data_IF_402421841199
#
_entry.id   IF_402421841199
#
_cell.length_a   1.000
_cell.length_b   1.000
_cell.length_c   1.000
_cell.angle_alpha   90.00
_cell.angle_beta   90.00
_cell.angle_gamma   90.00
#
_symmetry.space_group_name_H-M   'P 1'
#
loop_
_entity.id
_entity.type
_entity.pdbx_description
1 polymer ?
#
# COMPACT_ATOMS: atom_id res chain seq x y z
N UNK A 1 6.58 0.86 -21.99
CA UNK A 1 6.65 0.34 -21.15
C UNK A 1 8.21 0.85 -21.06
N UNK A 2 9.21 0.67 -21.19
CA UNK A 2 10.65 1.55 -21.09
C UNK A 2 10.36 3.18 -20.44
N UNK A 3 10.15 4.05 -21.28
CA UNK A 3 9.29 5.80 -20.82
C UNK A 3 9.31 5.56 -19.17
N UNK A 4 7.72 4.34 -18.70
CA UNK A 4 7.31 4.70 -17.56
C UNK A 4 8.72 4.02 -16.22
N UNK A 5 8.90 2.81 -16.90
CA UNK A 5 10.42 2.42 -16.07
C UNK A 5 11.13 3.56 -15.58
N UNK A 6 11.40 4.27 -16.80
CA UNK A 6 12.32 5.49 -16.63
C UNK A 6 12.27 6.66 -15.45
N UNK A 7 10.48 6.97 -15.67
CA UNK A 7 9.82 8.18 -14.19
C UNK A 7 10.46 7.21 -13.05
N UNK A 8 9.96 6.14 -13.24
CA UNK A 8 9.84 5.31 -12.03
C UNK A 8 11.44 5.90 -11.13
N UNK A 9 12.91 4.76 -11.79
CA UNK A 9 13.69 4.74 -11.59
C UNK A 9 14.11 6.67 -10.98
N UNK A 10 14.24 7.23 -11.80
CA UNK A 10 14.31 8.99 -11.77
C UNK A 10 14.11 9.24 -10.30
N UNK A 11 12.47 8.59 -10.09
CA UNK A 11 12.00 9.52 -8.70
C UNK A 11 12.70 8.87 -7.36
N UNK A 12 12.77 7.51 -7.83
CA UNK A 12 13.55 6.40 -6.54
C UNK A 12 15.17 7.40 -6.10
N UNK A 13 15.61 8.16 -7.05
CA UNK A 13 16.91 8.24 -6.89
C UNK A 13 17.27 10.06 -6.16
N UNK A 14 16.09 10.46 -6.72
CA UNK A 14 16.55 11.94 -6.15
C UNK A 14 15.45 12.50 -4.76
N UNK A 15 14.81 11.06 -4.08
CA UNK A 15 14.37 11.27 -3.21
C UNK A 15 15.09 10.86 -1.97
N UNK A 16 16.51 11.44 -1.30
CA UNK A 16 17.23 11.95 -0.53
C UNK A 16 16.25 11.20 0.73
N UNK A 17 16.43 9.76 1.27
CA UNK A 17 16.95 8.85 2.42
C UNK A 17 15.73 9.24 3.19
N UNK A 18 14.32 9.34 2.79
CA UNK A 18 13.42 8.75 3.60
C UNK A 18 12.68 7.83 3.13
N UNK A 19 12.37 6.52 4.67
CA UNK A 19 11.88 5.48 4.38
C UNK A 19 10.82 5.42 2.90
N UNK A 20 11.09 4.23 2.44
CA UNK A 20 10.12 3.94 1.70
C UNK A 20 9.49 2.36 1.67
N UNK A 21 8.17 2.71 1.60
CA UNK A 21 7.67 1.55 1.57
C UNK A 21 7.28 1.10 -0.05
N UNK A 22 7.47 -0.12 -0.17
CA UNK A 22 8.01 -0.74 -1.69
C UNK A 22 7.22 -2.05 -0.94
N UNK A 23 6.05 -3.05 -2.27
CA UNK A 23 5.47 -3.75 -1.73
C UNK A 23 5.20 -4.55 -3.26
N UNK A 24 5.57 -5.43 -3.70
CA UNK A 24 4.88 -5.80 -5.01
C UNK A 24 4.18 -7.16 -5.10
N UNK A 25 3.05 -7.79 -5.32
CA UNK A 25 2.91 -8.82 -5.29
C UNK A 25 1.62 -9.26 -5.62
N UNK A 26 0.59 -9.64 -5.47
CA UNK A 26 -0.80 -10.01 -6.26
C UNK A 26 -2.00 -9.45 -4.82
N UNK A 27 -3.04 -9.07 -5.57
CA UNK A 27 -4.02 -8.53 -4.51
C UNK A 27 -5.46 -9.88 -5.18
N UNK A 28 -6.41 -10.18 -4.13
CA UNK A 28 -7.43 -10.68 -4.41
C UNK A 28 -8.38 -10.05 -4.55
N UNK A 29 -9.38 -9.06 -5.19
CA UNK A 29 -11.01 -8.97 -4.89
C UNK A 29 -11.33 -9.48 -6.21
N UNK A 30 -12.37 -10.43 -5.66
CA UNK A 30 -13.30 -11.22 -6.32
C UNK A 30 -12.30 -11.99 -7.68
N UNK A 31 -11.28 -11.25 -7.86
CA UNK A 31 -10.76 -12.43 -8.81
C UNK A 31 -8.38 -11.52 -8.84
N UNK A 32 -7.52 -12.86 -8.61
CA UNK A 32 -6.54 -11.93 -8.56
C UNK A 32 -5.73 -10.70 -9.92
N UNK A 33 -5.10 -10.26 -8.23
CA UNK A 33 -4.51 -9.18 -9.70
C UNK A 33 -2.93 -8.99 -9.55
N UNK A 34 -1.85 -8.70 -10.09
CA UNK A 34 -0.86 -7.93 -9.57
C UNK A 34 -0.90 -6.68 -9.05
N UNK A 35 -0.26 -6.49 -7.94
CA UNK A 35 -0.31 -4.96 -7.43
C UNK A 35 1.20 -4.66 -6.90
N UNK A 36 1.45 -3.32 -7.34
CA UNK A 36 2.51 -2.71 -7.02
C UNK A 36 2.16 -1.39 -6.36
N UNK A 37 2.91 -1.60 -4.91
CA UNK A 37 2.57 -0.34 -4.11
C UNK A 37 3.76 0.82 -3.70
N UNK A 38 3.94 1.98 -3.14
CA UNK A 38 4.74 2.38 -2.95
C UNK A 38 4.19 3.19 -2.49
N UNK A 39 4.84 3.65 -1.04
CA UNK A 39 4.17 4.61 0.20
C UNK A 39 5.69 5.17 0.70
N UNK A 40 5.34 6.60 0.48
CA UNK A 40 6.29 7.39 1.71
C UNK A 40 5.64 8.12 2.82
N UNK A 41 5.81 7.39 4.07
CA UNK A 41 5.69 7.60 5.49
C UNK A 41 6.36 8.48 5.36
N UNK A 42 4.94 9.86 6.87
CA UNK A 42 5.83 10.92 6.82
C UNK A 42 6.45 11.27 8.26
N UNK A 43 6.37 10.35 9.17
CA UNK A 43 6.65 10.55 10.42
C UNK A 43 7.64 9.15 10.49
N UNK A 44 7.65 8.37 10.00
CA UNK A 44 8.96 6.92 10.52
C UNK A 44 9.34 7.08 11.73
N UNK A 45 8.75 7.22 12.66
CA UNK A 45 9.11 7.48 14.06
C UNK A 45 9.17 6.48 14.57
N UNK A 46 10.11 5.74 15.70
CA UNK A 46 9.94 4.40 16.39
C UNK A 46 9.62 4.65 17.82
N UNK A 47 9.43 5.95 18.08
CA UNK A 47 8.82 6.35 19.17
C UNK A 47 7.52 6.29 19.13
N UNK A 48 6.07 6.66 18.12
CA UNK A 48 5.42 7.03 17.65
C UNK A 48 4.55 5.45 17.25
N UNK A 49 3.37 5.71 17.89
CA UNK A 49 2.86 4.30 17.56
C UNK A 49 1.66 4.52 16.23
N UNK A 50 2.03 5.19 15.82
CA UNK A 50 1.19 5.76 13.96
C UNK A 50 2.18 6.38 13.39
N UNK A 51 1.72 6.22 11.81
CA UNK A 51 2.32 6.67 11.11
C UNK A 51 1.09 7.53 9.85
N UNK A 52 1.65 8.12 8.87
CA UNK A 52 1.04 8.72 7.95
C UNK A 52 2.14 8.53 6.68
N UNK A 53 1.24 8.51 5.30
CA UNK A 53 1.88 7.69 4.64
C UNK A 53 1.30 8.38 2.84
N UNK A 54 1.79 8.86 2.05
CA UNK A 54 1.44 9.20 0.75
C UNK A 54 1.99 8.47 -0.19
N UNK A 55 1.21 7.42 -1.25
CA UNK A 55 1.70 6.59 -2.18
C UNK A 55 1.03 6.69 -3.51
N UNK A 56 1.45 5.22 -3.98
CA UNK A 56 0.80 4.90 -5.29
C UNK A 56 0.56 3.55 -5.39
N UNK A 57 -0.72 3.01 -5.73
CA UNK A 57 -1.02 1.72 -4.88
C UNK A 57 -1.22 1.59 -6.91
N UNK A 58 -0.95 0.08 -7.60
CA UNK A 58 -0.92 0.07 -9.34
C UNK A 58 -1.83 -1.40 -8.81
N UNK A 59 -2.54 -1.74 -9.22
CA UNK A 59 -3.46 -3.09 -9.81
C UNK A 59 -3.61 -3.34 -11.14
N UNK A 60 -3.32 -4.43 -11.73
CA UNK A 60 -3.97 -5.00 -13.11
C UNK A 60 -5.51 -4.83 -13.31
N UNK A 61 -5.72 -4.88 -14.19
CA UNK A 61 -7.19 -5.09 -14.71
C UNK A 61 -8.17 -6.09 -14.02
N UNK A 62 -9.31 -5.71 -13.74
CA UNK A 62 -9.98 -7.19 -13.26
C UNK A 62 -11.19 -6.60 -13.61
N UNK A 63 -12.14 -7.51 -14.56
CA UNK A 63 -13.32 -7.56 -14.69
C UNK A 63 -14.57 -7.70 -14.19
N UNK A 64 -14.26 -7.86 -12.85
CA UNK A 64 -15.44 -8.40 -11.16
C UNK A 64 -15.15 -7.36 -10.44
N UNK A 65 -13.71 -6.45 -10.20
CA UNK A 65 -14.07 -5.13 -9.34
C UNK A 65 -13.17 -4.31 -9.74
N UNK A 66 -13.13 -2.75 -9.50
CA UNK A 66 -12.77 -1.21 -10.08
C UNK A 66 -10.99 -1.99 -9.66
N UNK A 67 -10.16 -1.53 -10.63
CA UNK A 67 -8.89 -1.69 -10.14
C UNK A 67 -8.16 -0.89 -11.94
N UNK A 68 -6.99 -0.34 -11.11
CA UNK A 68 -6.09 0.69 -11.85
C UNK A 68 -5.17 1.23 -11.19
N UNK A 69 -4.72 2.40 -11.16
CA UNK A 69 -3.89 3.60 -10.49
C UNK A 69 -4.50 4.08 -9.71
N UNK A 70 -4.10 3.80 -8.09
CA UNK A 70 -4.58 4.81 -6.79
C UNK A 70 -3.46 5.68 -6.06
N UNK A 71 -3.25 6.76 -6.70
CA UNK A 71 -2.86 7.71 -5.65
C UNK A 71 -3.25 8.01 -4.08
N UNK A 72 -2.97 7.63 -3.03
CA UNK A 72 -2.96 7.15 -1.72
C UNK A 72 -2.63 8.08 -1.21
N UNK A 73 -3.46 8.37 0.58
CA UNK A 73 -3.08 8.60 1.76
C UNK A 73 -3.44 7.83 2.60
N UNK A 74 -2.46 6.97 3.39
CA UNK A 74 -2.62 5.64 4.51
C UNK A 74 -2.02 6.46 6.14
N UNK A 75 -3.12 6.25 6.70
CA UNK A 75 -3.26 6.40 8.04
C UNK A 75 -3.04 4.95 8.95
N UNK A 76 -2.12 4.61 9.62
CA UNK A 76 -1.81 3.50 10.11
C UNK A 76 -1.44 3.70 11.96
N UNK A 77 -1.57 3.02 12.66
CA UNK A 77 -1.84 2.53 14.06
C UNK A 77 -0.70 1.36 14.09
N UNK A 78 0.16 1.50 14.43
CA UNK A 78 1.16 -0.11 15.01
C UNK A 78 0.90 -0.77 16.12
N UNK A 79 0.24 -1.89 15.99
CA UNK A 79 -0.18 -2.58 17.40
C UNK A 79 0.87 -3.86 17.62
N UNK A 80 1.38 -4.39 16.83
CA UNK A 80 2.84 -5.16 17.35
C UNK A 80 4.34 -4.25 16.57
N UNK A 81 4.80 -3.27 17.13
CA UNK A 81 6.19 -2.90 16.61
C UNK A 81 6.91 -2.92 18.11
N UNK A 82 8.03 -3.40 17.58
CA UNK A 82 9.07 -4.21 18.52
C UNK A 82 10.67 -3.95 17.96
N UNK A 83 11.97 -3.81 18.28
CA UNK A 83 13.07 -3.92 17.92
C UNK A 83 13.00 -5.35 17.92
N UNK A 84 12.79 -6.09 18.65
CA UNK A 84 13.41 -7.31 19.20
C UNK A 84 12.41 -8.40 18.06
N UNK A 85 11.42 -7.87 17.44
CA UNK A 85 10.34 -8.81 16.49
C UNK A 85 10.48 -8.36 15.29
N UNK A 86 10.74 -9.64 14.36
CA UNK A 86 10.99 -10.46 12.97
C UNK A 86 10.02 -9.63 12.62
N UNK A 87 8.77 -9.13 12.68
CA UNK A 87 7.48 -9.07 11.95
C UNK A 87 7.14 -7.61 12.79
N UNK A 88 6.47 -6.92 12.28
CA UNK A 88 5.31 -6.05 12.27
C UNK A 88 3.88 -6.28 12.14
N UNK A 89 2.89 -5.66 13.33
CA UNK A 89 1.33 -5.85 12.77
C UNK A 89 0.60 -4.27 12.60
N UNK A 90 -0.18 -3.51 12.13
CA UNK A 90 -0.59 -2.26 12.03
C UNK A 90 -1.98 -2.95 11.88
N UNK A 91 -2.82 -1.73 12.12
CA UNK A 91 -4.21 -1.22 11.38
C UNK A 91 -4.16 -0.28 11.03
N UNK A 92 -4.93 0.23 9.88
CA UNK A 92 -4.84 1.77 8.96
C UNK A 92 -6.31 1.22 8.42
N UNK A 93 -5.93 2.47 7.62
CA UNK A 93 -7.24 3.22 6.86
C UNK A 93 -6.29 3.79 5.38
N UNK A 94 -6.31 3.52 3.97
CA UNK A 94 -6.35 4.08 3.08
C UNK A 94 -7.24 4.66 2.42
N UNK A 95 -6.90 5.85 1.82
CA UNK A 95 -7.65 7.04 1.15
C UNK A 95 -7.26 7.36 0.20
N UNK A 96 -8.04 7.28 -1.07
CA UNK A 96 -7.17 7.44 -2.41
C UNK A 96 -8.37 7.97 -3.30
N UNK A 97 -7.88 8.62 -4.60
CA UNK A 97 -8.87 8.51 -5.92
C UNK A 97 -8.35 7.34 -6.99
N UNK A 98 -9.40 6.71 -7.06
CA UNK A 98 -8.60 5.12 -8.21
C UNK A 98 -9.61 5.63 -9.99
N UNK A 99 -7.94 6.08 -10.11
CA UNK A 99 -8.34 6.12 -11.74
C UNK A 99 -8.48 4.52 -12.17
N UNK A 100 -9.96 4.32 -12.61
CA UNK A 100 -10.07 2.60 -13.22
C UNK A 100 -9.56 2.48 -14.30
N UNK A 101 -8.77 1.02 -15.01
CA UNK A 101 -8.47 0.75 -15.91
C UNK A 101 -9.52 -0.05 -16.70
N UNK A 102 -10.65 -0.60 -16.04
CA UNK A 102 -12.00 -1.36 -16.64
C UNK A 102 -12.83 -0.59 -17.57
N UNK A 103 -13.07 -1.34 -18.43
CA UNK A 103 -14.04 -0.34 -19.30
C UNK A 103 -15.71 -0.04 -18.38
N UNK A 104 -16.07 -1.23 -17.48
CA UNK A 104 -17.02 -1.40 -16.64
C UNK A 104 -17.45 -0.25 -15.68
N UNK A 105 -16.33 -0.09 -15.09
CA UNK A 105 -15.95 0.55 -13.60
C UNK A 105 -15.95 2.29 -13.89
N UNK A 106 -16.45 3.04 -12.89
CA UNK A 106 -16.13 4.65 -13.22
C UNK A 106 -15.04 4.92 -12.30
N UNK A 107 -14.07 6.15 -12.35
CA UNK A 107 -12.63 6.77 -11.41
C UNK A 107 -13.48 6.96 -10.32
N UNK A 108 -13.38 6.38 -9.00
CA UNK A 108 -13.69 7.25 -7.70
C UNK A 108 -12.49 6.98 -6.98
N UNK A 109 -13.35 7.39 -5.86
CA UNK A 109 -12.86 7.70 -4.31
C UNK A 109 -13.08 6.30 -3.92
N UNK A 110 -11.63 5.58 -3.09
CA UNK A 110 -11.86 4.54 -2.57
C UNK A 110 -11.33 4.61 -1.08
N UNK A 111 -11.89 3.79 0.08
CA UNK A 111 -11.94 3.75 1.51
C UNK A 111 -11.61 2.62 1.62
N UNK A 112 -10.15 2.44 2.60
CA UNK A 112 -9.66 0.82 2.90
C UNK A 112 -9.47 0.71 4.40
N UNK A 113 -9.99 0.33 4.81
CA UNK A 113 -9.89 0.42 6.46
C UNK A 113 -9.02 -1.70 6.00
N UNK A 114 -7.75 -1.44 6.70
CA UNK A 114 -6.97 -2.94 6.77
C UNK A 114 -6.26 -3.17 8.11
N UNK A 115 -5.63 -4.57 7.88
CA UNK A 115 -4.90 -4.74 8.75
C UNK A 115 -3.89 -5.22 7.93
N UNK A 116 -2.66 -4.66 8.41
CA UNK A 116 -1.16 -4.96 7.47
C UNK A 116 -0.22 -5.18 8.58
N UNK A 117 0.44 -6.67 8.18
CA UNK A 117 1.33 -7.39 8.63
C UNK A 117 2.81 -7.63 7.78
N UNK A 118 3.78 -7.22 8.12
CA UNK A 118 5.46 -7.78 7.55
C UNK A 118 5.84 -8.28 8.12
N UNK A 119 6.90 -9.41 7.46
CA UNK A 119 7.82 -10.11 8.19
C UNK A 119 8.36 -10.47 6.84
N UNK A 120 9.48 -9.24 7.19
CA UNK A 120 10.53 -9.80 5.94
C UNK A 120 11.12 -10.85 5.59
N UNK A 121 11.05 -11.20 3.98
CA UNK A 121 10.81 -9.76 2.85
C UNK A 121 9.13 -9.66 2.87
N UNK A 122 8.28 -10.40 3.06
CA UNK A 122 7.15 -10.60 2.73
C UNK A 122 6.10 -9.79 3.65
N UNK A 123 4.65 -9.23 3.01
CA UNK A 123 3.69 -8.46 3.38
C UNK A 123 2.41 -8.67 3.12
N UNK A 124 1.79 -9.15 4.47
CA UNK A 124 0.60 -8.93 4.19
C UNK A 124 -0.77 -8.03 4.45
N UNK A 125 -1.47 -7.85 3.37
CA UNK A 125 -2.53 -7.04 3.91
C UNK A 125 -4.37 -7.31 3.50
N UNK A 126 -5.06 -7.35 4.65
CA UNK A 126 -6.28 -7.67 4.57
C UNK A 126 -6.88 -7.23 4.99
N UNK A 127 -8.30 -6.31 4.34
CA UNK A 127 -9.15 -5.04 4.39
C UNK A 127 -10.44 -5.41 3.49
N UNK A 128 -11.26 -4.38 3.46
CA UNK A 128 -12.55 -4.10 2.55
C UNK A 128 -12.51 -2.97 2.24
N UNK A 129 -12.59 -2.74 0.70
CA UNK A 129 -12.63 -1.68 0.02
C UNK A 129 -13.71 -1.05 -0.08
N UNK A 130 -13.87 0.54 0.52
CA UNK A 130 -15.17 0.56 0.47
C UNK A 130 -15.36 1.76 -1.02
N UNK A 131 -16.05 1.44 -1.95
CA UNK A 131 -16.46 2.48 -2.84
C UNK A 131 -17.61 3.40 -2.85
N UNK A 132 -17.26 4.47 -3.17
CA UNK A 132 -17.80 5.65 -2.74
C UNK A 132 -19.27 5.79 -3.86
N UNK A 133 -19.00 5.91 -4.92
CA UNK A 133 -20.20 6.07 -5.64
C UNK A 133 -21.05 4.37 -6.06
N UNK A 134 -20.21 3.38 -5.70
CA UNK A 134 -21.39 2.17 -5.65
C UNK A 134 -21.99 1.95 -4.63
N UNK A 135 -21.64 2.84 -3.82
CA UNK A 135 -21.84 2.31 -2.27
C UNK A 135 -21.56 0.84 -1.54
N UNK A 136 -20.70 0.00 -2.23
CA UNK A 136 -20.48 -1.15 -2.04
C UNK A 136 -19.30 -1.18 -1.90
N UNK A 137 -19.44 -2.15 -0.64
CA UNK A 137 -17.91 -2.90 0.14
C UNK A 137 -17.22 -4.35 -0.73
N UNK A 138 -16.15 -4.59 -0.66
CA UNK A 138 -15.36 -5.81 -1.09
C UNK A 138 -14.05 -6.23 -0.06
N UNK A 139 -14.47 -7.29 0.55
CA UNK A 139 -12.87 -7.91 0.84
C UNK A 139 -11.63 -7.74 -0.38
N UNK A 140 -11.11 -7.92 0.28
CA UNK A 140 -9.87 -8.09 -0.13
C UNK A 140 -8.37 -8.50 0.74
N UNK A 141 -7.71 -9.81 -0.15
CA UNK A 141 -6.35 -10.18 0.05
C UNK A 141 -5.47 -9.47 -0.66
N UNK A 142 -4.39 -8.89 -0.14
CA UNK A 142 -3.12 -8.25 -0.70
C UNK A 142 -1.99 -9.26 -0.31
N UNK A 143 -0.92 -9.58 -1.00
CA UNK A 143 0.29 -10.72 -0.04
C UNK A 143 1.46 -10.22 -1.37
N UNK A 144 2.37 -9.96 -0.70
CA UNK A 144 3.39 -9.22 -1.88
C UNK A 144 5.12 -9.44 -1.01
N UNK A 145 6.16 -9.04 -1.47
CA UNK A 145 7.31 -9.40 -1.37
C UNK A 145 7.83 -7.46 -1.46
N UNK A 146 8.69 -7.03 -0.21
CA UNK A 146 8.78 -5.69 0.55
C UNK A 146 8.84 -5.56 1.70
N UNK A 147 8.39 -4.40 1.64
CA UNK A 147 8.05 -3.69 3.02
C UNK A 147 8.71 -3.18 3.42
N UNK A 148 8.94 -2.55 4.70
CA UNK A 148 9.69 -0.90 4.73
C UNK A 148 9.39 -0.57 6.53
N UNK A 149 7.92 -1.12 6.99
CA UNK A 149 7.96 -0.40 8.78
C UNK A 149 8.86 -0.86 9.50
N UNK A 150 9.37 -2.34 9.23
CA UNK A 150 10.23 -2.94 9.82
C UNK A 150 11.51 -2.54 9.86
N UNK A 151 11.76 -1.64 9.12
CA UNK A 151 13.30 -0.73 8.89
C UNK A 151 13.04 0.40 10.42
N UNK A 152 11.68 0.83 10.76
CA UNK A 152 11.82 2.01 11.97
C UNK A 152 12.55 2.20 13.07
N UNK A 153 12.95 0.66 13.08
CA UNK A 153 13.96 0.20 14.52
C UNK A 153 15.57 0.36 13.79
N UNK A 154 15.71 0.40 13.21
CA UNK A 154 16.73 0.29 12.21
C UNK A 154 17.74 1.81 12.52
N UNK A 155 18.28 2.04 13.23
CA UNK A 155 19.52 2.77 13.87
C UNK A 155 21.00 2.65 12.95
N UNK A 156 21.44 3.24 11.98
CA UNK A 156 23.06 3.22 11.32
C UNK A 156 23.37 4.58 12.66
N UNK A 157 24.58 4.01 13.07
CA UNK A 157 25.37 4.27 14.27
C UNK A 157 26.04 4.82 13.69
#
# INVERSE_FOLDING_TARGET
>A
MAKIIGVFLVLICNQSVKAQVFSVGAKYDKATMFQASFNIPVLFDKYKPYDFAFGLDYTTPNAKAPSGLQPQFTAMYFLIDDKYKSYNVSAGVITGYLFDFNKEFNNQFRVSPHVYMEAFPFTIKVGHDYVMPLNQGHFFISIGIGGGYLFRHFSVM
#
